data_IF_333077645728
#
_entry.id   IF_333077645728
#
_cell.length_a   1.000
_cell.length_b   1.000
_cell.length_c   1.000
_cell.angle_alpha   90.00
_cell.angle_beta   90.00
_cell.angle_gamma   90.00
#
_symmetry.space_group_name_H-M   'P 1'
#
loop_
_entity.id
_entity.type
_entity.pdbx_description
1 polymer ?
#
# COMPACT_ATOMS: atom_id res chain seq x y z
N UNK A 1 46.19 31.45 -24.62
CA UNK A 1 45.11 31.66 -24.47
C UNK A 1 43.80 31.03 -23.60
N UNK A 2 43.66 31.52 -22.45
CA UNK A 2 43.09 30.65 -21.54
C UNK A 2 41.74 31.33 -22.13
N UNK A 3 40.41 30.43 -21.91
CA UNK A 3 39.14 30.54 -21.27
C UNK A 3 38.42 29.27 -21.21
N UNK A 4 38.05 28.68 -19.61
CA UNK A 4 37.56 28.58 -18.72
C UNK A 4 35.84 28.46 -19.48
N UNK A 5 34.95 27.46 -19.47
CA UNK A 5 33.76 27.64 -18.66
C UNK A 5 33.47 26.16 -17.78
N UNK A 6 34.41 25.32 -16.91
CA UNK A 6 33.93 24.25 -16.50
C UNK A 6 33.20 25.34 -15.48
N UNK A 7 31.30 25.64 -15.81
CA UNK A 7 30.52 25.49 -14.18
C UNK A 7 31.26 25.00 -13.01
N UNK A 8 31.61 25.27 -12.33
CA UNK A 8 31.84 24.66 -10.52
C UNK A 8 30.53 23.68 -9.88
N UNK A 9 30.67 22.65 -10.38
CA UNK A 9 29.84 21.47 -9.38
C UNK A 9 29.58 21.79 -7.82
N UNK A 10 28.94 22.59 -7.49
CA UNK A 10 29.16 22.78 -5.63
C UNK A 10 28.94 22.18 -5.30
N UNK A 11 29.84 20.60 -4.78
CA UNK A 11 30.04 19.59 -3.93
C UNK A 11 29.05 19.92 -2.80
N UNK A 12 29.66 21.42 -2.11
CA UNK A 12 29.01 21.99 -0.90
C UNK A 12 27.53 21.51 -0.21
N UNK A 13 26.56 21.77 -1.87
CA UNK A 13 25.36 21.83 -1.68
C UNK A 13 24.80 20.90 -2.08
N UNK A 14 25.25 19.98 -2.69
CA UNK A 14 25.26 18.37 -2.57
C UNK A 14 25.65 17.52 -1.50
N UNK A 15 26.31 17.73 -0.52
CA UNK A 15 26.57 17.15 0.57
C UNK A 15 25.57 17.59 1.27
N UNK A 16 24.75 18.65 1.68
CA UNK A 16 24.31 19.01 2.21
C UNK A 16 22.41 18.65 1.88
N UNK A 17 22.55 18.71 1.30
CA UNK A 17 21.01 17.76 0.66
C UNK A 17 21.25 16.66 0.39
N UNK A 18 22.28 15.81 0.37
CA UNK A 18 22.40 14.45 0.61
C UNK A 18 21.85 13.72 1.69
N UNK A 19 22.74 14.29 3.01
CA UNK A 19 22.75 13.47 4.18
C UNK A 19 21.40 13.55 4.69
N UNK A 20 20.14 15.02 4.11
CA UNK A 20 18.68 14.27 5.29
C UNK A 20 18.08 13.30 4.23
N UNK A 21 18.52 13.28 3.12
CA UNK A 21 17.66 12.65 2.08
C UNK A 21 17.87 11.53 2.31
N UNK A 22 19.21 10.63 2.45
CA UNK A 22 19.90 9.23 3.14
C UNK A 22 18.75 9.27 4.28
N UNK A 23 18.84 10.18 5.44
CA UNK A 23 17.98 9.99 6.58
C UNK A 23 16.55 9.63 6.37
N UNK A 24 16.26 10.10 5.28
CA UNK A 24 14.48 9.71 4.94
C UNK A 24 14.65 8.63 3.75
N UNK A 25 14.95 8.03 3.33
CA UNK A 25 15.35 6.81 2.74
C UNK A 25 15.33 5.95 4.09
N UNK A 26 16.64 5.82 4.63
CA UNK A 26 16.49 4.75 5.67
C UNK A 26 15.40 4.83 6.88
N UNK A 27 14.47 5.95 7.03
CA UNK A 27 13.49 6.17 8.23
C UNK A 27 12.00 5.65 6.72
N UNK A 28 12.36 5.42 5.76
CA UNK A 28 10.65 5.73 4.61
C UNK A 28 11.32 3.73 5.18
N UNK A 29 12.53 3.21 4.46
CA UNK A 29 12.68 1.65 4.71
C UNK A 29 12.51 0.70 6.36
N UNK A 30 12.31 1.60 6.64
CA UNK A 30 12.45 1.68 8.28
C UNK A 30 10.98 1.41 8.83
N UNK A 31 10.55 2.79 8.47
CA UNK A 31 9.13 2.94 9.31
C UNK A 31 8.31 1.48 8.32
N UNK A 32 7.95 2.00 7.06
CA UNK A 32 6.96 1.62 5.91
C UNK A 32 7.64 0.38 5.60
N UNK A 33 8.77 0.25 5.46
CA UNK A 33 9.10 -1.45 5.10
C UNK A 33 8.99 -2.78 6.12
N UNK A 34 9.28 -2.49 7.08
CA UNK A 34 9.25 -3.22 8.59
C UNK A 34 8.22 -3.07 9.04
N UNK A 35 7.68 -2.14 9.14
CA UNK A 35 5.87 -2.15 9.61
C UNK A 35 4.76 -3.08 8.68
N UNK A 36 5.17 -3.28 7.23
CA UNK A 36 4.62 -3.96 6.06
C UNK A 36 5.01 -5.60 6.65
N UNK A 37 6.32 -5.84 6.96
CA UNK A 37 6.29 -7.25 7.26
C UNK A 37 6.01 -7.50 8.35
N UNK A 38 6.02 -6.67 9.98
CA UNK A 38 5.17 -6.90 11.20
C UNK A 38 3.71 -6.72 11.10
N UNK A 39 3.34 -6.00 10.45
CA UNK A 39 1.66 -6.20 9.60
C UNK A 39 1.47 -7.70 9.52
N UNK A 40 2.04 -8.11 8.95
CA UNK A 40 2.36 -9.26 7.86
C UNK A 40 2.43 -10.77 9.73
N UNK A 41 3.18 -10.46 9.92
CA UNK A 41 3.39 -11.15 11.13
C UNK A 41 1.78 -11.17 12.37
N UNK A 42 1.14 -9.67 12.42
CA UNK A 42 0.53 -9.49 12.82
C UNK A 42 -0.99 -9.86 12.77
N UNK A 43 -1.16 -10.17 11.37
CA UNK A 43 -1.70 -10.89 10.85
C UNK A 43 -2.23 -12.41 10.76
N UNK A 44 -0.93 -13.23 11.05
CA UNK A 44 -0.18 -14.44 11.17
C UNK A 44 -0.71 -15.20 12.76
N UNK A 45 0.05 -14.17 13.52
CA UNK A 45 -0.37 -14.70 14.97
C UNK A 45 -0.62 -13.70 15.76
N UNK A 46 -1.00 -12.04 15.43
CA UNK A 46 -0.81 -11.24 16.15
C UNK A 46 0.90 -11.04 16.80
N UNK A 47 0.77 -10.14 17.39
CA UNK A 47 1.89 -9.54 17.87
C UNK A 47 2.62 -9.60 19.65
N UNK A 48 3.67 -10.28 19.68
CA UNK A 48 3.76 -10.26 21.36
C UNK A 48 4.12 -9.30 21.51
N UNK A 49 3.43 -8.64 23.17
CA UNK A 49 3.60 -7.42 23.77
C UNK A 49 2.41 -6.51 22.87
N UNK A 50 1.72 -6.78 23.02
CA UNK A 50 0.69 -6.02 22.24
C UNK A 50 0.18 -5.28 23.81
N UNK A 51 0.16 -3.35 24.24
CA UNK A 51 -0.58 -3.22 25.48
C UNK A 51 -2.02 -3.44 25.46
N UNK A 52 -2.32 -4.33 26.44
CA UNK A 52 -3.39 -4.39 26.93
C UNK A 52 -4.01 -3.37 28.62
N UNK A 53 -5.00 -2.66 27.57
CA UNK A 53 -5.01 -1.24 28.39
C UNK A 53 -5.93 -1.81 29.68
N UNK A 54 -6.82 -3.02 30.01
CA UNK A 54 -7.28 -3.34 30.71
C UNK A 54 -8.96 -2.80 31.18
N UNK A 55 -9.16 -2.60 29.37
CA UNK A 55 -10.78 -1.94 29.77
C UNK A 55 -11.32 -3.40 29.61
N UNK A 56 -12.77 -2.43 29.59
CA UNK A 56 -13.86 -3.27 29.00
C UNK A 56 -14.06 -3.83 28.16
N UNK A 57 -14.61 -5.39 28.04
CA UNK A 57 -14.82 -5.62 26.07
C UNK A 57 -15.44 -4.55 25.00
N UNK A 58 -16.46 -3.94 25.03
CA UNK A 58 -16.52 -2.69 24.69
C UNK A 58 -15.71 -1.78 23.98
N UNK A 59 -14.93 -1.20 25.19
CA UNK A 59 -14.20 -0.05 25.17
C UNK A 59 -13.18 -0.62 24.05
N UNK A 60 -12.46 -2.42 24.44
CA UNK A 60 -11.60 -2.53 23.38
C UNK A 60 -11.76 -2.66 22.01
N UNK A 61 -13.07 -3.42 22.01
CA UNK A 61 -13.34 -2.93 20.29
C UNK A 61 -13.72 -1.74 19.77
N UNK A 62 -14.38 -0.79 20.58
CA UNK A 62 -14.14 0.66 20.24
C UNK A 62 -12.84 1.21 19.99
N UNK A 63 -11.86 1.00 20.57
CA UNK A 63 -10.57 1.59 20.74
C UNK A 63 -9.69 0.84 19.35
N UNK A 64 -10.22 -0.66 19.39
CA UNK A 64 -10.09 -1.05 17.77
C UNK A 64 -10.61 -0.59 16.47
N UNK A 65 -11.38 -0.60 16.32
CA UNK A 65 -12.32 0.42 15.27
C UNK A 65 -11.47 1.83 15.28
N UNK A 66 -11.51 2.57 16.11
CA UNK A 66 -10.75 3.96 16.25
C UNK A 66 -9.55 3.99 15.70
N UNK A 67 -8.58 2.94 15.99
CA UNK A 67 -7.17 2.92 15.08
C UNK A 67 -6.92 2.57 14.19
N UNK A 68 -7.96 1.50 13.63
CA UNK A 68 -8.60 1.19 12.16
C UNK A 68 -9.05 2.82 11.75
N UNK A 69 -9.82 3.31 11.60
CA UNK A 69 -10.25 4.64 11.16
C UNK A 69 -8.79 5.43 10.92
N UNK A 70 -8.45 5.98 12.13
CA UNK A 70 -6.89 6.27 12.21
C UNK A 70 -6.13 6.34 11.25
N UNK A 71 -5.86 5.07 10.92
CA UNK A 71 -4.92 4.63 10.11
C UNK A 71 -5.94 4.86 8.63
N UNK A 72 -6.68 4.70 8.70
CA UNK A 72 -7.72 4.60 7.29
C UNK A 72 -7.56 5.86 6.82
N UNK A 73 -8.05 6.99 7.59
CA UNK A 73 -8.15 8.48 7.41
C UNK A 73 -6.78 8.79 7.16
N UNK A 74 -5.58 8.61 7.78
CA UNK A 74 -4.21 9.21 7.07
C UNK A 74 -3.48 8.80 5.99
N UNK A 75 -3.91 7.34 5.93
CA UNK A 75 -3.40 6.37 4.73
C UNK A 75 -3.83 7.15 3.35
N UNK A 76 -5.62 7.27 3.36
CA UNK A 76 -6.35 7.67 2.55
C UNK A 76 -6.19 9.08 2.20
N UNK A 77 -5.60 9.71 2.77
CA UNK A 77 -5.67 11.18 3.01
C UNK A 77 -4.82 11.88 2.21
N UNK A 78 -3.17 10.93 2.71
CA UNK A 78 -2.27 11.31 1.94
C UNK A 78 -1.81 10.84 0.79
N UNK A 79 -3.01 9.59 -0.09
CA UNK A 79 -2.90 9.27 -1.21
C UNK A 79 -3.40 10.05 -2.01
N UNK A 80 -4.31 10.91 -1.78
CA UNK A 80 -5.27 11.57 -2.52
C UNK A 80 -4.32 13.13 -3.10
N UNK A 81 -4.48 13.41 -4.67
CA UNK A 81 -3.91 13.98 -5.23
C UNK A 81 -3.99 15.74 -4.27
N UNK A 82 -5.29 15.54 -4.25
CA UNK A 82 -5.38 17.22 -3.60
C UNK A 82 -4.68 17.02 -1.90
N UNK A 83 -4.32 16.61 -1.31
CA UNK A 83 -3.59 16.60 -0.10
C UNK A 83 -2.22 16.44 -0.44
N UNK A 84 -1.66 15.84 -1.44
CA UNK A 84 -0.36 15.95 -1.93
C UNK A 84 -0.04 16.90 -2.95
N UNK A 85 -0.72 18.09 -3.60
CA UNK A 85 -0.60 19.56 -3.73
C UNK A 85 -0.31 20.30 -2.71
N UNK A 86 -1.27 19.99 -1.80
CA UNK A 86 -1.39 20.80 -0.29
C UNK A 86 -0.26 20.56 0.16
N UNK A 87 0.22 19.61 0.44
CA UNK A 87 1.93 19.07 1.02
C UNK A 87 2.73 20.24 0.14
N UNK A 88 2.81 19.74 -1.14
CA UNK A 88 3.98 20.41 -2.24
C UNK A 88 4.12 21.40 -2.03
N UNK A 89 3.40 22.42 -0.81
CA UNK A 89 3.51 23.77 -1.20
C UNK A 89 3.98 23.96 0.50
N UNK A 90 4.59 23.02 1.38
CA UNK A 90 5.57 23.04 2.10
C UNK A 90 6.85 22.05 1.78
N UNK A 91 7.01 20.75 0.99
CA UNK A 91 8.02 19.62 1.22
C UNK A 91 7.98 19.65 -0.70
N UNK A 92 9.35 19.41 -0.92
CA UNK A 92 10.02 18.88 -2.43
C UNK A 92 8.77 17.77 -2.90
N UNK A 93 8.48 18.07 -3.98
CA UNK A 93 7.51 16.54 -4.40
C UNK A 93 8.13 15.42 -4.38
N UNK A 94 9.69 15.35 -4.68
CA UNK A 94 10.35 14.19 -4.28
C UNK A 94 10.38 13.10 -3.28
N UNK A 95 10.37 14.00 -1.79
CA UNK A 95 10.09 13.38 -0.68
C UNK A 95 8.91 12.42 -0.33
N UNK A 96 7.47 13.52 -1.43
CA UNK A 96 6.03 12.96 -0.60
C UNK A 96 5.83 11.41 -0.33
N UNK A 97 6.69 11.04 -1.60
CA UNK A 97 6.47 9.39 -1.07
C UNK A 97 6.99 8.58 0.18
N UNK A 98 7.99 8.96 0.38
CA UNK A 98 8.67 8.84 1.41
C UNK A 98 8.28 8.98 2.88
N UNK A 99 7.62 10.28 2.95
CA UNK A 99 6.74 11.12 4.00
C UNK A 99 5.59 10.06 4.38
N UNK A 100 4.92 9.87 3.32
CA UNK A 100 3.79 9.21 2.95
C UNK A 100 3.90 7.68 3.54
N UNK A 101 5.00 6.90 3.24
CA UNK A 101 5.58 5.85 3.56
C UNK A 101 5.82 5.72 5.45
N UNK A 102 6.89 6.56 5.67
CA UNK A 102 7.20 6.66 6.91
C UNK A 102 5.72 6.86 7.67
N UNK A 103 4.78 8.00 7.80
CA UNK A 103 3.63 8.26 8.86
C UNK A 103 3.06 7.05 8.62
N UNK A 104 2.49 6.60 7.63
CA UNK A 104 2.00 5.06 7.28
C UNK A 104 2.28 4.01 7.79
N UNK A 105 3.57 3.63 8.24
CA UNK A 105 4.26 2.96 8.45
C UNK A 105 4.25 3.38 10.58
N UNK A 106 3.98 4.75 10.60
CA UNK A 106 4.00 4.94 11.94
C UNK A 106 2.87 4.53 12.71
N UNK A 107 1.64 4.82 11.44
CA UNK A 107 0.52 4.93 12.30
C UNK A 107 -0.18 3.33 12.03
N UNK A 108 0.49 2.40 11.20
CA UNK A 108 0.10 0.97 11.33
C UNK A 108 0.87 0.19 12.49
N UNK A 109 2.45 0.61 12.57
CA UNK A 109 2.95 0.48 14.13
C UNK A 109 2.09 0.51 15.47
N UNK A 110 1.71 1.80 15.26
CA UNK A 110 0.45 2.15 16.59
C UNK A 110 -0.66 1.13 16.72
N UNK A 111 -1.61 1.20 15.54
CA UNK A 111 -2.89 0.17 15.27
C UNK A 111 -2.30 -1.04 15.62
N UNK A 112 -0.78 -2.29 15.19
CA UNK A 112 -0.74 -3.35 16.22
C UNK A 112 0.14 -3.30 17.32
N UNK A 113 0.48 -2.25 17.70
CA UNK A 113 1.20 -1.86 19.14
C UNK A 113 -0.14 -1.87 20.19
N UNK A 114 -1.35 -1.11 19.82
CA UNK A 114 -2.70 -0.89 20.98
C UNK A 114 -3.51 -1.51 20.65
N UNK A 115 -3.59 -2.87 20.16
CA UNK A 115 -4.71 -3.74 19.11
C UNK A 115 -4.87 -4.12 20.47
N UNK A 116 -6.23 -4.17 21.09
CA UNK A 116 -7.28 -4.55 21.92
C UNK A 116 -7.46 -6.21 21.82
N UNK A 117 -6.74 -7.26 21.86
CA UNK A 117 -7.63 -8.60 21.47
C UNK A 117 -8.72 -8.65 22.71
N UNK A 118 -9.58 -9.31 21.20
CA UNK A 118 -10.94 -9.74 22.27
C UNK A 118 -10.83 -11.24 22.57
N UNK A 119 -11.76 -11.90 24.01
CA UNK A 119 -11.37 -12.87 24.65
C UNK A 119 -13.23 -13.15 23.92
N UNK A 120 -14.16 -12.52 23.57
CA UNK A 120 -15.22 -13.06 23.37
C UNK A 120 -15.36 -13.43 21.79
N UNK A 121 -16.46 -14.29 21.94
CA UNK A 121 -16.45 -15.51 20.48
C UNK A 121 -15.08 -15.94 19.81
N UNK A 122 -14.40 -17.41 20.41
CA UNK A 122 -13.27 -17.54 19.51
C UNK A 122 -13.45 -18.71 19.41
N UNK A 123 -13.53 -18.91 18.06
CA UNK A 123 -13.46 -20.31 16.88
C UNK A 123 -12.32 -20.55 16.62
N UNK A 124 -11.53 -21.13 16.94
CA UNK A 124 -10.42 -21.87 16.29
C UNK A 124 -10.48 -22.83 15.39
N UNK A 125 -10.33 -23.15 13.98
CA UNK A 125 -10.27 -24.07 13.13
C UNK A 125 -9.09 -24.63 13.43
N UNK A 126 -9.49 -26.14 13.49
CA UNK A 126 -8.61 -27.10 13.42
C UNK A 126 -8.81 -28.40 11.98
N UNK A 127 -7.83 -29.02 12.17
CA UNK A 127 -7.81 -30.24 10.84
C UNK A 127 -7.78 -29.16 9.74
N UNK A 128 -8.40 -30.24 8.49
CA UNK A 128 -8.42 -29.57 7.08
C UNK A 128 -7.89 -28.17 7.00
N UNK A 129 -9.45 -27.79 8.15
CA UNK A 129 -9.58 -26.22 7.63
C UNK A 129 -8.57 -25.39 7.82
N UNK A 130 -7.46 -25.30 9.29
CA UNK A 130 -6.60 -25.01 9.49
C UNK A 130 -5.25 -25.22 8.02
N UNK A 131 -5.35 -26.07 8.18
CA UNK A 131 -4.24 -26.63 6.90
C UNK A 131 -4.61 -25.38 5.61
N UNK A 132 -5.75 -25.22 5.31
CA UNK A 132 -6.17 -24.95 4.13
C UNK A 132 -6.33 -23.39 3.76
N UNK A 133 -6.46 -22.41 5.68
CA UNK A 133 -6.46 -21.32 5.83
C UNK A 133 -4.70 -21.18 6.05
N UNK A 134 -3.49 -21.60 6.30
CA UNK A 134 -2.33 -21.27 6.29
C UNK A 134 -1.66 -21.58 5.12
N UNK A 135 -2.19 -22.40 3.97
CA UNK A 135 -1.91 -22.44 2.45
C UNK A 135 -2.48 -21.38 1.39
N UNK A 136 -3.79 -20.87 2.23
CA UNK A 136 -4.31 -19.52 1.27
C UNK A 136 -3.62 -18.21 1.91
N UNK A 137 -3.21 -18.25 3.14
CA UNK A 137 -2.66 -17.01 3.87
C UNK A 137 -0.88 -17.33 2.86
N UNK A 138 -0.35 -18.22 2.82
CA UNK A 138 1.03 -18.00 2.33
C UNK A 138 0.94 -17.94 0.48
N UNK A 139 0.23 -18.42 0.08
CA UNK A 139 -0.27 -18.25 -1.53
C UNK A 139 -0.61 -16.70 -1.62
N UNK A 140 -1.25 -16.56 -0.49
CA UNK A 140 -1.96 -14.45 -1.22
C UNK A 140 -0.47 -13.63 -0.68
N UNK A 141 0.16 -14.26 0.00
CA UNK A 141 1.74 -13.36 0.25
C UNK A 141 2.48 -13.72 -1.22
N UNK A 142 2.23 -14.59 -1.44
CA UNK A 142 3.07 -15.07 -2.78
C UNK A 142 2.50 -14.38 -4.12
N UNK A 143 1.40 -14.36 -4.05
CA UNK A 143 0.19 -13.49 -5.03
C UNK A 143 0.23 -11.68 -5.09
N UNK A 144 0.56 -11.37 -3.96
CA UNK A 144 0.95 -10.30 -3.28
C UNK A 144 2.08 -9.55 -4.29
N UNK A 145 3.25 -10.27 -3.43
CA UNK A 145 4.72 -9.83 -4.16
C UNK A 145 4.95 -9.87 -5.53
N UNK A 146 4.14 -11.28 -6.56
CA UNK A 146 4.35 -11.39 -7.61
C UNK A 146 3.69 -10.27 -8.31
N UNK A 147 2.31 -10.01 -8.01
CA UNK A 147 1.46 -8.82 -8.53
C UNK A 147 2.75 -7.64 -8.09
N UNK A 148 3.00 -7.08 -7.16
CA UNK A 148 4.06 -6.32 -6.46
C UNK A 148 4.74 -5.91 -7.59
N UNK A 149 5.85 -7.18 -7.87
CA UNK A 149 6.70 -6.75 -8.85
C UNK A 149 6.44 -6.80 -9.94
N UNK A 150 5.53 -6.73 -10.75
CA UNK A 150 4.55 -6.43 -11.45
C UNK A 150 4.41 -4.94 -12.07
N UNK A 151 4.01 -4.21 -11.05
CA UNK A 151 4.20 -2.95 -11.07
C UNK A 151 5.82 -2.11 -10.92
N UNK A 152 6.53 -2.60 -11.97
CA UNK A 152 7.98 -2.01 -12.15
C UNK A 152 8.15 -0.54 -11.61
N UNK A 153 7.28 0.31 -12.08
CA UNK A 153 7.54 1.58 -11.44
C UNK A 153 7.04 2.50 -10.31
N UNK A 154 5.97 1.48 -9.70
CA UNK A 154 5.43 1.73 -8.54
C UNK A 154 6.48 1.80 -7.05
N UNK A 155 6.05 2.61 -6.51
CA UNK A 155 7.46 2.80 -5.77
C UNK A 155 6.62 3.13 -4.00
N UNK A 156 6.36 2.33 -3.48
CA UNK A 156 5.62 1.98 -2.23
C UNK A 156 6.23 3.14 -1.10
N UNK A 157 7.77 2.98 -1.01
CA UNK A 157 8.54 3.56 -0.02
C UNK A 157 9.20 4.78 -0.29
N UNK A 158 8.61 5.71 -1.49
CA UNK A 158 8.77 6.65 -2.12
C UNK A 158 10.42 6.94 -2.33
N UNK A 159 11.69 6.17 -2.45
CA UNK A 159 12.77 5.64 -2.71
C UNK A 159 13.52 6.27 -3.91
N UNK A 160 12.78 5.78 -5.01
CA UNK A 160 13.02 6.19 -6.75
C UNK A 160 12.80 7.60 -6.83
N UNK A 161 11.89 8.32 -6.34
CA UNK A 161 12.04 9.62 -6.43
C UNK A 161 12.71 10.77 -6.20
N UNK A 162 13.40 9.95 -4.91
CA UNK A 162 14.50 10.89 -4.08
C UNK A 162 15.63 10.54 -5.08
N UNK A 163 16.02 9.31 -5.23
CA UNK A 163 17.43 8.35 -5.87
C UNK A 163 17.04 9.31 -7.57
N UNK A 164 15.92 9.83 -8.30
CA UNK A 164 16.00 10.03 -9.73
C UNK A 164 16.09 11.90 -9.52
N UNK A 165 15.79 12.42 -8.38
CA UNK A 165 16.11 13.82 -8.05
C UNK A 165 17.57 14.20 -7.35
N UNK A 166 18.56 13.22 -7.14
CA UNK A 166 19.87 12.86 -6.28
C UNK A 166 20.56 12.44 -7.78
N UNK A 167 19.93 11.93 -8.92
CA UNK A 167 20.77 11.40 -10.04
C UNK A 167 20.26 13.13 -11.39
N UNK A 168 19.54 13.86 -11.12
CA UNK A 168 19.21 14.94 -11.59
C UNK A 168 18.73 14.85 -13.08
N UNK A 169 18.14 13.82 -12.49
CA UNK A 169 16.60 13.32 -13.92
C UNK A 169 15.35 13.78 -13.51
N UNK A 170 14.39 13.64 -14.72
CA UNK A 170 13.40 14.23 -14.78
C UNK A 170 12.22 13.17 -14.55
N UNK A 171 11.18 13.09 -13.63
CA UNK A 171 10.37 11.40 -13.61
C UNK A 171 9.45 11.57 -14.92
N UNK A 172 9.24 10.43 -15.73
CA UNK A 172 8.64 10.35 -16.68
C UNK A 172 7.01 10.38 -16.11
N UNK A 173 5.99 10.74 -17.06
CA UNK A 173 4.98 10.64 -17.31
C UNK A 173 4.07 9.54 -16.82
N UNK A 174 3.25 9.06 -16.05
CA UNK A 174 2.66 7.35 -16.18
C UNK A 174 1.85 7.46 -17.18
N UNK A 175 2.15 6.03 -18.28
CA UNK A 175 1.75 5.65 -19.38
C UNK A 175 0.90 4.27 -18.64
N UNK A 176 -0.45 4.62 -18.92
CA UNK A 176 -1.17 3.89 -18.50
C UNK A 176 -1.23 2.16 -19.54
N UNK A 177 -0.50 1.14 -18.49
CA UNK A 177 -0.33 0.00 -19.05
C UNK A 177 -0.87 -0.74 -18.17
N UNK A 178 -1.47 -1.98 -18.98
CA UNK A 178 -2.14 -3.64 -18.20
C UNK A 178 -0.92 -4.54 -18.57
N UNK A 179 -0.56 -5.05 -17.00
CA UNK A 179 0.57 -6.22 -17.37
C UNK A 179 -0.22 -7.51 -15.98
N UNK A 180 0.58 -8.67 -16.50
CA UNK A 180 0.00 -9.52 -14.90
C UNK A 180 -0.55 -9.61 -14.73
N UNK A 181 -1.24 -9.69 -13.59
CA UNK A 181 -2.25 -10.06 -12.75
C UNK A 181 -3.39 -9.20 -12.91
N UNK A 182 -2.99 -7.77 -13.19
CA UNK A 182 -4.28 -6.86 -13.76
C UNK A 182 -4.67 -7.06 -14.91
N UNK A 183 -4.53 -8.28 -15.67
CA UNK A 183 -5.47 -8.39 -17.07
C UNK A 183 -6.27 -9.70 -16.50
N UNK A 184 -5.99 -9.99 -15.31
CA UNK A 184 -7.56 -11.05 -14.18
C UNK A 184 -8.33 -10.16 -14.00
N UNK A 185 -7.81 -8.92 -12.57
CA UNK A 185 -8.91 -8.55 -11.98
C UNK A 185 -7.73 -7.08 -11.76
N UNK A 186 -8.82 -5.82 -11.59
CA UNK A 186 -8.35 -4.20 -11.72
C UNK A 186 -7.39 -3.90 -10.47
N UNK A 187 -7.80 -4.84 -9.40
CA UNK A 187 -7.16 -4.46 -8.37
C UNK A 187 -6.31 -5.82 -7.60
N UNK A 188 -5.62 -6.29 -8.40
CA UNK A 188 -4.83 -7.49 -7.39
C UNK A 188 -4.66 -7.43 -6.38
N UNK A 189 -3.34 -6.60 -6.19
CA UNK A 189 -3.40 -6.46 -4.40
C UNK A 189 -4.37 -6.31 -3.80
N UNK A 190 -5.43 -5.29 -4.14
CA UNK A 190 -6.89 -5.56 -3.16
C UNK A 190 -6.96 -6.76 -2.96
N UNK A 191 -7.30 -7.72 -4.10
CA UNK A 191 -7.57 -9.11 -4.19
C UNK A 191 -6.60 -9.59 -3.32
N UNK A 192 -5.89 -9.98 -3.05
CA UNK A 192 -4.52 -10.32 -2.23
C UNK A 192 -4.44 -10.42 -0.66
N UNK A 193 -4.67 -8.77 -0.36
CA UNK A 193 -4.66 -8.08 0.63
C UNK A 193 -6.59 -8.82 1.56
N UNK A 194 -7.07 -8.44 0.98
CA UNK A 194 -8.34 -9.28 1.00
C UNK A 194 -8.07 -10.77 1.37
N UNK A 195 -7.79 -11.43 0.89
CA UNK A 195 -7.37 -13.15 0.99
C UNK A 195 -6.80 -13.03 2.32
N UNK A 196 -5.71 -12.59 2.59
CA UNK A 196 -4.78 -12.03 3.42
C UNK A 196 -5.50 -12.10 5.02
N UNK A 197 -6.04 -11.15 5.02
CA UNK A 197 -6.82 -10.30 6.34
C UNK A 197 -7.98 -11.73 6.65
N UNK A 198 -8.34 -12.53 5.64
CA UNK A 198 -9.92 -13.75 5.52
C UNK A 198 -9.18 -14.81 5.70
N UNK A 199 -7.74 -15.13 5.65
CA UNK A 199 -7.39 -16.02 5.43
C UNK A 199 -6.42 -16.20 7.23
N UNK A 200 -6.96 -16.36 8.51
CA UNK A 200 -7.46 -16.27 9.51
C UNK A 200 -7.67 -17.71 10.00
N UNK A 201 -6.80 -18.16 10.70
CA UNK A 201 -6.93 -20.06 11.41
C UNK A 201 -7.79 -19.59 12.92
N UNK A 202 -7.63 -18.25 13.47
CA UNK A 202 -8.55 -17.89 15.03
C UNK A 202 -9.44 -17.06 14.74
N UNK A 203 -10.90 -17.16 14.76
CA UNK A 203 -12.03 -16.15 13.98
C UNK A 203 -12.55 -15.51 16.11
N UNK A 204 -11.69 -14.38 16.14
CA UNK A 204 -12.09 -13.64 17.52
C UNK A 204 -12.84 -12.90 16.98
N UNK A 205 -13.86 -11.78 17.96
CA UNK A 205 -14.78 -10.98 17.73
C UNK A 205 -13.64 -9.34 17.51
N UNK A 206 -12.78 -8.92 17.78
CA UNK A 206 -11.72 -7.99 16.94
C UNK A 206 -11.17 -8.13 15.70
N UNK A 207 -10.87 -9.64 15.58
CA UNK A 207 -10.27 -10.03 14.28
C UNK A 207 -11.25 -10.19 13.56
N UNK A 208 -12.65 -10.47 13.46
CA UNK A 208 -14.24 -10.03 12.77
C UNK A 208 -14.31 -8.61 12.39
N UNK A 209 -14.22 -7.60 13.61
CA UNK A 209 -14.38 -6.32 13.30
C UNK A 209 -13.19 -5.70 12.30
N UNK A 210 -11.59 -6.23 12.77
CA UNK A 210 -10.85 -5.75 12.09
C UNK A 210 -11.12 -6.33 10.31
N UNK A 211 -11.46 -7.29 9.72
CA UNK A 211 -11.59 -8.39 8.64
C UNK A 211 -12.54 -7.19 8.03
N UNK A 212 -13.59 -6.99 8.95
CA UNK A 212 -15.43 -5.55 8.05
C UNK A 212 -14.94 -4.77 7.91
N UNK A 213 -13.70 -4.11 8.72
CA UNK A 213 -13.37 -2.44 8.39
C UNK A 213 -12.81 -2.54 7.49
N UNK A 214 -11.68 -3.32 7.44
CA UNK A 214 -10.18 -3.43 6.41
C UNK A 214 -11.28 -3.68 5.26
N UNK A 215 -12.01 -4.49 4.78
CA UNK A 215 -13.13 -5.09 3.58
C UNK A 215 -13.68 -3.61 3.28
N UNK A 216 -14.55 -3.18 3.41
CA UNK A 216 -14.98 -1.74 3.83
C UNK A 216 -14.42 -0.73 3.21
N UNK A 217 -13.09 -0.83 3.70
CA UNK A 217 -12.38 -0.08 3.72
C UNK A 217 -11.58 0.48 1.98
N UNK A 218 -10.92 -0.91 1.88
CA UNK A 218 -9.96 -1.55 0.57
C UNK A 218 -11.42 -1.41 -0.76
N UNK A 219 -12.37 -1.58 -0.33
CA UNK A 219 -13.19 -1.99 -0.89
C UNK A 219 -13.34 -0.42 -1.67
N UNK A 220 -13.97 0.86 -0.53
CA UNK A 220 -14.07 2.64 -0.85
C UNK A 220 -13.06 3.09 -1.55
N UNK A 221 -11.73 2.74 -1.00
CA UNK A 221 -10.39 2.94 -2.11
C UNK A 221 -10.47 2.71 -3.49
N UNK A 222 -10.98 1.33 -3.23
CA UNK A 222 -10.60 0.84 -4.86
C UNK A 222 -11.57 1.62 -5.55
N UNK A 223 -12.60 2.15 -5.07
CA UNK A 223 -13.83 2.79 -6.29
C UNK A 223 -13.33 4.30 -5.96
N UNK A 224 -12.46 4.68 -5.23
CA UNK A 224 -12.38 6.45 -5.25
C UNK A 224 -11.13 6.29 -6.33
N UNK A 225 -10.14 5.30 -6.16
CA UNK A 225 -8.98 4.91 -7.13
C UNK A 225 -9.30 4.83 -8.56
N UNK A 226 -10.03 3.74 -8.64
CA UNK A 226 -11.43 3.81 -9.98
C UNK A 226 -11.89 5.16 -10.98
N UNK A 227 -11.97 6.12 -9.77
CA UNK A 227 -12.47 7.46 -10.20
C UNK A 227 -11.76 8.20 -10.54
N UNK A 228 -10.40 8.45 -9.92
CA UNK A 228 -9.31 8.88 -10.37
C UNK A 228 -8.62 8.51 -11.59
N UNK A 229 -8.61 6.98 -12.08
CA UNK A 229 -7.74 6.55 -13.11
C UNK A 229 -9.25 6.80 -14.47
N UNK A 230 -10.59 7.02 -13.81
CA UNK A 230 -11.18 7.43 -15.17
C UNK A 230 -11.07 8.91 -15.46
N UNK A 231 -10.97 9.67 -14.20
CA UNK A 231 -10.03 11.21 -14.48
C UNK A 231 -8.89 11.31 -15.31
N UNK A 232 -7.67 10.58 -15.13
CA UNK A 232 -6.55 10.87 -15.53
C UNK A 232 -6.42 9.99 -17.25
N UNK A 233 -7.36 8.87 -17.59
CA UNK A 233 -7.02 8.28 -18.90
C UNK A 233 -8.26 7.94 -19.56
N UNK A 234 -9.72 8.81 -19.47
CA UNK A 234 -10.70 8.66 -20.22
C UNK A 234 -10.78 7.07 -20.19
N UNK A 235 -11.64 6.90 -21.77
CA UNK A 235 -12.31 6.15 -22.10
C UNK A 235 -11.22 4.71 -22.55
N UNK A 236 -9.74 5.24 -22.30
CA UNK A 236 -9.05 3.55 -22.17
C UNK A 236 -9.33 3.18 -20.76
N UNK A 237 -9.48 3.73 -19.66
CA UNK A 237 -9.46 2.84 -18.34
C UNK A 237 -11.09 2.32 -18.04
N UNK A 238 -11.69 3.02 -19.09
CA UNK A 238 -13.08 2.85 -19.05
C UNK A 238 -13.52 1.65 -19.81
N UNK A 239 -12.67 1.35 -20.95
CA UNK A 239 -12.73 0.17 -21.53
C UNK A 239 -12.29 -0.67 -21.06
N UNK A 240 -10.92 -0.34 -20.29
CA UNK A 240 -10.88 -1.77 -19.36
C UNK A 240 -11.20 -2.24 -17.94
N UNK A 241 -12.50 -1.14 -17.36
CA UNK A 241 -12.90 -1.21 -16.35
C UNK A 241 -14.84 -2.12 -17.25
N UNK A 242 -14.68 -2.07 -18.75
CA UNK A 242 -16.14 -3.25 -18.86
C UNK A 242 -15.21 -4.32 -19.13
N UNK A 243 -14.29 -4.92 -19.16
CA UNK A 243 -13.89 -5.98 -19.67
C UNK A 243 -12.70 -6.80 -18.49
N UNK A 244 -12.55 -6.19 -17.64
CA UNK A 244 -11.65 -6.34 -16.54
C UNK A 244 -12.87 -6.25 -15.29
N UNK A 245 -13.05 -7.62 -14.66
CA UNK A 245 -13.63 -7.44 -13.16
C UNK A 245 -12.82 -6.81 -12.17
N UNK A 246 -13.60 -6.36 -11.25
CA UNK A 246 -12.98 -5.62 -10.02
C UNK A 246 -12.08 -6.01 -9.10
N UNK A 247 -12.30 -7.08 -8.53
CA UNK A 247 -11.99 -8.45 -7.44
C UNK A 247 -11.85 -9.11 -7.69
N UNK A 248 -12.86 -10.35 -7.97
CA UNK A 248 -12.95 -11.14 -8.24
C UNK A 248 -12.65 -11.55 -9.42
N UNK A 249 -11.61 -12.52 -9.57
CA UNK A 249 -10.76 -12.92 -11.09
C UNK A 249 -12.28 -14.05 -11.59
N UNK A 250 -13.21 -14.24 -11.73
CA UNK A 250 -14.48 -14.99 -12.10
C UNK A 250 -14.38 -15.45 -13.61
N UNK A 251 -13.22 -14.14 -14.25
CA UNK A 251 -12.92 -14.26 -15.81
C UNK A 251 -11.46 -14.90 -15.78
N UNK A 252 -11.84 -16.33 -16.14
CA UNK A 252 -10.00 -17.35 -16.24
C UNK A 252 -9.52 -16.89 -18.01
N UNK A 253 -10.28 -15.93 -18.02
CA UNK A 253 -9.67 -15.46 -20.00
C UNK A 253 -8.75 -13.65 -19.68
N UNK A 254 -7.63 -13.99 -19.57
CA UNK A 254 -6.89 -13.01 -19.27
C UNK A 254 -7.32 -11.52 -20.69
N UNK A 255 -7.65 -10.32 -20.15
CA UNK A 255 -7.56 -9.27 -20.91
C UNK A 255 -6.79 -9.17 -21.74
N UNK A 256 -6.50 -9.52 -23.11
CA UNK A 256 -5.25 -8.73 -24.27
C UNK A 256 -6.11 -7.20 -24.34
N UNK A 257 -5.53 -6.14 -24.29
CA UNK A 257 -4.74 -5.25 -24.85
C UNK A 257 -4.89 -4.86 -26.74
N UNK A 258 -6.11 -4.53 -27.64
CA UNK A 258 -5.75 -4.83 -28.66
C UNK A 258 -5.23 -3.10 -28.98
N UNK A 259 -4.25 -2.97 -29.13
CA UNK A 259 -3.23 -1.79 -29.35
C UNK A 259 -3.80 -1.13 -30.79
N UNK A 260 -5.11 0.03 -30.88
CA UNK A 260 -5.39 0.61 -31.66
C UNK A 260 -4.20 2.22 -31.66
N UNK A 261 -3.18 1.96 -31.95
CA UNK A 261 -2.25 2.44 -31.96
C UNK A 261 -2.16 2.83 -33.94
N UNK A 262 -2.28 3.64 -34.51
CA UNK A 262 -2.09 3.83 -35.81
C UNK A 262 -0.41 3.58 -36.14
N UNK A 263 -0.30 2.30 -37.11
CA UNK A 263 1.62 2.36 -37.30
C UNK A 263 1.82 3.41 -37.73
N UNK A 264 3.10 4.47 -37.24
CA UNK A 264 3.36 5.35 -37.63
C UNK A 264 4.90 5.14 -38.33
#
# INVERSE_FOLDING_TARGET
>A
MKNENQLPVNTSCMSKVCVPSYGVMALSGLLGGVSAILFGVFLYTGLPGQMALGFNEQTNLFIDALLCFLFFLQHSLMVRNGFRKWLSGFIPQDYLGAIYSIFSGIFLVILMLFWQKSTSFQVDLDGMAYFFMRVLFFLSIIGFYVTFRSLRPFDPLGIREIVIHLKGRTAKEPVFTVRGNYRLVRHPLYFFSLLLIWATVSVTTDRLLFNGLWTVWIIVGAMLEERDLVASFGDAYRNYQRNVPMLIPYKWRPWRHVNNQPKK
#
